data_IF_861428974243
#
_entry.id   IF_861428974243
#
_cell.length_a   1.000
_cell.length_b   1.000
_cell.length_c   1.000
_cell.angle_alpha   90.00
_cell.angle_beta   90.00
_cell.angle_gamma   90.00
#
_symmetry.space_group_name_H-M   'P 1'
#
loop_
_entity.id
_entity.type
_entity.pdbx_description
1 polymer ?
#
# COMPACT_ATOMS: atom_id res chain seq x y z
N UNK A 1 3.53 2.83 -17.84
CA UNK A 1 2.72 2.16 -17.24
C UNK A 1 1.59 2.49 -16.46
N UNK A 2 1.06 3.98 -16.93
CA UNK A 2 -0.23 4.15 -16.86
C UNK A 2 -1.03 3.59 -17.99
N UNK A 3 -0.41 3.18 -19.05
CA UNK A 3 -0.88 2.71 -20.07
C UNK A 3 -1.91 1.52 -20.13
N UNK A 4 -1.38 0.62 -19.66
CA UNK A 4 -2.39 -0.37 -19.82
C UNK A 4 -3.57 -0.53 -19.19
N UNK A 5 -3.85 0.08 -18.03
CA UNK A 5 -5.11 0.37 -17.13
C UNK A 5 -6.31 1.65 -18.25
N UNK A 6 -5.20 2.48 -19.16
CA UNK A 6 -6.01 3.37 -19.62
C UNK A 6 -6.46 2.73 -21.19
N UNK A 7 -5.51 1.80 -21.40
CA UNK A 7 -5.76 1.07 -22.61
C UNK A 7 -7.30 0.53 -22.70
N UNK A 8 -7.40 -0.47 -21.49
CA UNK A 8 -8.21 -1.27 -21.31
C UNK A 8 -9.70 -0.19 -20.97
N UNK A 9 -9.51 0.70 -20.21
CA UNK A 9 -10.68 1.98 -20.24
C UNK A 9 -11.15 2.31 -21.26
N UNK A 10 -10.12 2.61 -22.13
CA UNK A 10 -10.54 2.68 -23.62
C UNK A 10 -11.50 1.72 -24.27
N UNK A 11 -10.99 0.98 -24.19
CA UNK A 11 -11.75 -0.41 -25.12
C UNK A 11 -13.04 -0.66 -24.28
N UNK A 12 -13.52 -0.36 -22.94
CA UNK A 12 -14.33 -0.32 -22.47
C UNK A 12 -15.46 0.71 -22.55
N UNK A 13 -14.76 1.90 -22.57
CA UNK A 13 -15.61 2.93 -23.21
C UNK A 13 -16.32 2.94 -25.00
N UNK A 14 -15.26 2.76 -25.63
CA UNK A 14 -15.73 2.17 -26.93
C UNK A 14 -16.70 0.99 -27.13
N UNK A 15 -16.53 0.03 -26.42
CA UNK A 15 -17.71 -1.05 -26.09
C UNK A 15 -19.01 -0.30 -25.60
N UNK A 16 -18.97 0.18 -24.43
CA UNK A 16 -19.88 0.59 -23.85
C UNK A 16 -20.64 1.47 -24.79
N UNK A 17 -20.12 2.77 -26.08
CA UNK A 17 -20.73 3.72 -26.55
C UNK A 17 -21.20 2.89 -27.71
N UNK A 18 -20.62 1.76 -28.19
CA UNK A 18 -21.10 1.34 -29.79
C UNK A 18 -22.44 0.20 -29.15
N UNK A 19 -22.51 -0.25 -27.51
CA UNK A 19 -23.96 -0.94 -27.59
C UNK A 19 -25.17 0.24 -27.24
N UNK A 20 -24.89 1.59 -26.96
CA UNK A 20 -25.94 2.63 -26.91
C UNK A 20 -25.91 2.81 -25.12
N UNK A 21 -25.00 2.13 -24.52
CA UNK A 21 -25.13 1.96 -23.34
C UNK A 21 -24.63 3.65 -22.40
N UNK A 22 -25.42 4.13 -22.99
CA UNK A 22 -25.01 5.55 -22.08
C UNK A 22 -25.27 5.96 -20.76
N UNK A 23 -25.86 5.14 -20.06
CA UNK A 23 -26.63 5.33 -18.21
C UNK A 23 -25.43 4.90 -18.00
N UNK A 24 -24.95 3.26 -18.21
CA UNK A 24 -24.05 2.38 -17.86
C UNK A 24 -22.36 2.86 -18.00
N UNK A 25 -22.03 4.09 -19.30
CA UNK A 25 -21.20 4.79 -19.35
C UNK A 25 -20.32 5.97 -18.55
N UNK A 26 -21.85 6.65 -18.19
CA UNK A 26 -21.84 7.53 -17.72
C UNK A 26 -21.08 7.17 -16.29
N UNK A 27 -21.96 5.84 -15.80
CA UNK A 27 -21.76 5.39 -14.50
C UNK A 27 -20.10 4.82 -14.31
N UNK A 28 -19.65 4.59 -15.41
CA UNK A 28 -18.44 3.47 -15.43
C UNK A 28 -16.88 4.96 -15.16
N UNK A 29 -17.43 6.03 -15.85
CA UNK A 29 -16.32 7.20 -15.92
C UNK A 29 -16.53 7.69 -14.69
N UNK A 30 -17.91 7.85 -13.65
CA UNK A 30 -17.87 8.80 -12.44
C UNK A 30 -17.44 7.65 -11.51
N UNK A 31 -17.47 6.48 -11.70
CA UNK A 31 -16.39 5.54 -10.86
C UNK A 31 -15.22 5.32 -11.00
N UNK A 32 -14.83 5.50 -12.55
CA UNK A 32 -13.18 6.08 -13.06
C UNK A 32 -13.00 6.83 -12.39
N UNK A 33 -13.55 8.13 -12.53
CA UNK A 33 -13.13 9.30 -11.67
C UNK A 33 -13.42 9.57 -10.31
N UNK A 34 -13.96 8.45 -9.52
CA UNK A 34 -13.52 7.88 -8.16
C UNK A 34 -12.17 7.40 -7.97
N UNK A 35 -12.42 6.51 -8.38
CA UNK A 35 -10.98 5.64 -8.60
C UNK A 35 -10.14 6.45 -8.47
N UNK A 36 -8.87 7.45 -7.58
CA UNK A 36 -7.88 8.38 -7.54
C UNK A 36 -6.96 7.37 -8.76
N UNK A 37 -6.70 7.25 -9.88
CA UNK A 37 -5.90 7.04 -10.88
C UNK A 37 -4.79 7.62 -10.18
N UNK A 38 -3.49 7.21 -9.53
CA UNK A 38 -2.92 8.13 -9.00
C UNK A 38 -2.68 8.93 -7.66
N UNK A 39 -3.58 8.45 -6.76
CA UNK A 39 -3.24 8.87 -5.19
C UNK A 39 -2.19 7.85 -4.67
N UNK A 40 -1.49 7.04 -4.83
CA UNK A 40 -0.81 6.49 -4.17
C UNK A 40 0.21 7.95 -4.14
N UNK A 41 0.33 8.75 -3.60
CA UNK A 41 0.90 9.68 -2.95
C UNK A 41 1.79 9.21 -2.05
N UNK A 42 3.32 9.04 -2.99
CA UNK A 42 4.16 8.30 -2.16
C UNK A 42 4.64 9.28 -0.87
N UNK A 43 4.66 10.35 -0.64
CA UNK A 43 4.99 11.33 0.20
C UNK A 43 3.72 11.23 1.64
N UNK A 44 2.94 11.05 0.55
CA UNK A 44 1.63 10.87 2.39
C UNK A 44 2.10 9.73 2.93
N UNK A 45 2.04 8.43 1.98
CA UNK A 45 2.17 7.12 2.50
C UNK A 45 3.53 7.55 3.33
N UNK A 46 4.40 7.96 2.90
CA UNK A 46 6.01 8.26 3.99
C UNK A 46 5.53 9.37 4.74
N UNK A 47 4.84 9.99 5.08
CA UNK A 47 4.76 11.19 6.04
C UNK A 47 3.60 10.19 7.26
N UNK A 48 2.64 9.30 6.86
CA UNK A 48 1.97 8.72 7.71
C UNK A 48 3.06 7.66 8.83
N UNK A 49 3.97 6.55 7.92
CA UNK A 49 4.72 5.52 8.12
C UNK A 49 5.91 6.71 9.57
N UNK A 50 6.37 7.63 8.64
CA UNK A 50 7.11 8.40 9.62
C UNK A 50 6.68 9.01 11.31
N UNK A 51 5.02 9.33 10.88
CA UNK A 51 4.75 9.50 12.26
C UNK A 51 4.47 8.50 13.05
N UNK A 52 4.34 7.36 12.50
CA UNK A 52 3.84 5.99 13.03
C UNK A 52 5.52 5.28 13.87
N UNK A 53 6.30 5.87 13.28
CA UNK A 53 7.39 5.89 13.65
C UNK A 53 8.10 6.69 14.69
N UNK A 54 7.47 7.68 14.70
CA UNK A 54 8.27 8.81 16.01
C UNK A 54 6.92 8.51 16.98
N UNK A 55 5.97 8.13 16.62
CA UNK A 55 5.58 8.08 17.78
C UNK A 55 5.43 6.92 18.54
N UNK A 56 5.89 5.82 17.97
CA UNK A 56 6.45 4.60 18.63
C UNK A 56 5.02 3.33 18.52
N UNK A 57 4.58 4.09 17.72
CA UNK A 57 3.50 3.01 17.51
C UNK A 57 3.20 1.70 16.17
N UNK A 58 4.04 0.87 16.61
CA UNK A 58 3.79 -0.59 16.20
C UNK A 58 3.05 -1.05 15.42
N UNK A 59 1.68 -1.14 16.02
CA UNK A 59 0.58 -1.73 15.55
C UNK A 59 -0.19 -1.29 14.48
N UNK A 60 -0.07 0.14 14.42
CA UNK A 60 -0.92 0.82 13.43
C UNK A 60 0.37 0.82 11.86
N UNK A 61 1.72 0.90 12.33
CA UNK A 61 2.77 0.99 11.28
C UNK A 61 2.43 -0.47 10.28
N UNK A 62 2.44 -1.83 11.39
CA UNK A 62 2.48 -2.52 10.56
C UNK A 62 1.50 -3.36 9.90
N UNK A 63 -0.07 -2.73 10.75
CA UNK A 63 -1.67 -2.51 9.92
C UNK A 63 -1.19 -2.24 8.61
N UNK A 64 -1.00 -0.43 8.94
CA UNK A 64 -1.17 0.44 7.59
C UNK A 64 0.05 -0.16 6.54
N UNK A 65 0.81 -0.80 6.98
CA UNK A 65 1.83 -1.27 5.56
C UNK A 65 0.66 -2.92 5.05
N UNK A 66 0.56 -3.59 5.70
CA UNK A 66 0.00 -4.97 5.53
C UNK A 66 -1.15 -4.45 4.41
N UNK A 67 -1.97 -3.81 4.63
CA UNK A 67 -3.13 -3.00 4.42
C UNK A 67 -2.18 -2.62 2.38
N UNK A 68 -1.36 -1.93 2.85
CA UNK A 68 -0.49 -1.38 1.74
C UNK A 68 0.16 -2.34 0.98
N UNK A 69 0.18 -3.58 1.02
CA UNK A 69 1.20 -4.44 0.70
C UNK A 69 -0.08 -5.13 -0.23
N UNK A 70 -1.54 -5.69 0.61
CA UNK A 70 -2.44 -6.23 -0.29
C UNK A 70 -3.23 -5.32 -1.38
N UNK A 71 -2.89 -3.67 -1.13
CA UNK A 71 -3.27 -2.93 -1.90
C UNK A 71 -2.58 -3.23 -2.99
N UNK A 72 -1.35 -2.92 -3.08
CA UNK A 72 -0.32 -3.33 -4.38
C UNK A 72 -0.10 -4.69 -5.16
N UNK A 73 -0.97 -5.74 -4.13
CA UNK A 73 -0.16 -6.71 -4.87
C UNK A 73 -1.79 -6.94 -5.66
N UNK A 74 -3.23 -7.01 -4.96
CA UNK A 74 -4.33 -6.69 -5.37
C UNK A 74 -4.58 -5.62 -7.33
N UNK A 75 -3.99 -4.33 -6.72
CA UNK A 75 -3.96 -3.51 -7.87
C UNK A 75 -2.71 -3.93 -9.21
N UNK A 76 -2.48 -5.46 -9.37
CA UNK A 76 -1.90 -5.51 -10.04
C UNK A 76 -0.66 -4.72 -10.85
N UNK A 77 0.23 -3.99 -9.68
CA UNK A 77 1.12 -3.16 -9.91
C UNK A 77 2.58 -4.13 -9.93
N UNK A 78 2.31 -4.89 -9.01
CA UNK A 78 3.72 -5.96 -8.77
C UNK A 78 3.18 -7.41 -9.52
N UNK A 79 3.89 -7.34 -10.74
CA UNK A 79 4.06 -8.86 -11.55
C UNK A 79 4.97 -9.30 -11.91
N UNK A 80 6.36 -8.79 -10.85
CA UNK A 80 7.40 -9.99 -11.19
C UNK A 80 7.71 -9.72 -9.55
N UNK A 81 8.44 -11.29 -9.08
CA UNK A 81 9.35 -11.34 -8.74
C UNK A 81 10.30 -10.04 -7.84
N UNK A 82 10.81 -9.92 -8.58
CA UNK A 82 11.61 -8.32 -8.52
C UNK A 82 11.19 -7.48 -7.90
N UNK A 83 9.69 -6.86 -8.17
CA UNK A 83 8.97 -6.07 -7.21
C UNK A 83 8.33 -6.86 -5.99
N UNK A 84 7.79 -7.85 -5.80
CA UNK A 84 7.43 -8.52 -4.89
C UNK A 84 9.04 -8.40 -3.46
N UNK A 85 10.00 -8.60 -4.05
CA UNK A 85 11.26 -8.42 -3.44
C UNK A 85 11.76 -7.43 -2.84
N UNK A 86 11.16 -5.91 -3.56
CA UNK A 86 11.76 -4.24 -3.29
C UNK A 86 10.76 -4.36 -1.77
N UNK A 87 9.48 -4.63 -2.14
CA UNK A 87 8.31 -4.73 -1.17
C UNK A 87 9.09 -5.50 0.10
N UNK A 88 9.61 -6.09 0.30
CA UNK A 88 9.98 -7.04 1.50
C UNK A 88 10.93 -6.49 1.72
N UNK A 89 11.83 -5.90 1.19
CA UNK A 89 13.01 -5.21 1.70
C UNK A 89 12.71 -3.73 2.13
N UNK A 90 11.54 -3.16 1.76
CA UNK A 90 11.71 -2.29 2.11
C UNK A 90 10.79 -1.97 3.45
N UNK A 91 10.07 -3.26 3.73
CA UNK A 91 9.50 -3.51 5.05
C UNK A 91 10.29 -3.76 6.07
N UNK A 92 11.18 -4.34 5.42
CA UNK A 92 12.59 -5.13 6.59
C UNK A 92 13.26 -3.55 6.94
N UNK A 93 13.61 -2.78 6.16
CA UNK A 93 14.32 -1.49 6.18
C UNK A 93 13.04 -0.58 7.19
N UNK A 94 12.23 -0.50 6.68
CA UNK A 94 11.12 0.31 7.71
C UNK A 94 10.98 -0.44 9.31
N UNK A 95 11.39 -1.75 9.58
CA UNK A 95 11.03 -1.82 11.22
C UNK A 95 13.03 -2.10 11.31
N UNK A 96 13.80 -1.83 10.68
CA UNK A 96 14.92 -1.61 11.33
C UNK A 96 15.33 0.18 11.42
N UNK A 97 14.41 1.14 10.72
CA UNK A 97 14.52 2.44 10.78
C UNK A 97 13.47 2.64 12.62
N UNK A 98 12.62 1.85 12.41
CA UNK A 98 11.53 1.96 13.59
C UNK A 98 12.67 1.46 15.12
N UNK A 99 13.66 0.24 14.68
CA UNK A 99 14.21 -0.44 15.74
C UNK A 99 15.20 1.17 16.41
N UNK A 100 15.85 1.19 15.43
CA UNK A 100 17.05 2.10 15.52
C UNK A 100 16.29 3.83 16.01
N UNK A 101 14.73 4.19 15.90
CA UNK A 101 14.78 5.37 16.52
C UNK A 101 14.54 4.68 18.19
N UNK A 102 14.19 3.66 18.24
CA UNK A 102 13.16 3.46 19.56
C UNK A 102 14.64 2.97 20.73
N UNK A 103 16.06 2.17 19.67
CA UNK A 103 16.98 2.40 20.62
C UNK A 103 17.55 3.69 20.76
N UNK A 104 17.78 4.90 20.20
CA UNK A 104 17.82 6.17 19.91
C UNK A 104 17.77 7.13 21.77
N UNK A 105 15.59 6.90 21.27
CA UNK A 105 15.42 7.10 21.98
C UNK A 105 15.02 6.47 23.54
N UNK A 106 16.14 5.26 23.74
CA UNK A 106 15.83 4.66 25.22
C UNK A 106 14.80 3.86 25.48
N UNK A 107 13.80 4.10 24.65
CA UNK A 107 12.34 3.14 25.08
C UNK A 107 12.09 1.56 24.78
N UNK A 108 13.32 0.97 25.71
CA UNK A 108 13.14 -0.55 25.68
C UNK A 108 11.95 -1.28 25.38
N UNK A 109 10.68 -0.68 26.33
CA UNK A 109 9.82 -1.33 26.17
C UNK A 109 9.15 -1.42 25.27
N UNK A 110 9.54 -0.84 23.70
CA UNK A 110 8.49 -0.65 22.78
C UNK A 110 9.18 -1.22 21.86
N UNK A 111 10.45 -1.78 22.25
CA UNK A 111 11.57 -2.73 21.22
C UNK A 111 10.91 -4.34 21.58
N UNK A 112 10.74 -4.37 23.11
CA UNK A 112 10.15 -5.28 23.09
C UNK A 112 8.31 -5.72 22.84
N UNK A 113 7.46 -4.88 22.77
CA UNK A 113 6.55 -4.84 22.21
C UNK A 113 6.70 -5.02 20.92
N UNK A 114 7.18 -4.48 20.14
CA UNK A 114 7.75 -4.63 19.04
C UNK A 114 7.86 -6.31 18.31
N UNK A 115 9.08 -6.65 19.43
CA UNK A 115 9.50 -8.29 19.38
C UNK A 115 8.15 -9.26 19.15
N UNK A 116 7.45 -8.61 20.98
CA UNK A 116 5.76 -9.58 20.93
C UNK A 116 4.70 -9.80 19.80
N UNK A 117 4.95 -8.76 19.06
CA UNK A 117 4.02 -8.40 18.13
C UNK A 117 4.59 -9.11 16.79
N UNK A 118 5.76 -9.21 16.61
CA UNK A 118 6.32 -10.00 15.33
C UNK A 118 6.39 -11.22 15.36
N UNK A 119 6.64 -11.75 16.90
CA UNK A 119 6.48 -13.07 17.07
C UNK A 119 5.46 -13.89 16.88
N UNK A 120 4.29 -12.90 17.07
CA UNK A 120 2.54 -13.39 17.11
C UNK A 120 2.18 -13.48 15.36
N UNK A 121 3.53 -12.82 14.68
CA UNK A 121 2.19 -12.44 13.51
C UNK A 121 3.22 -13.78 13.09
N UNK A 122 4.28 -14.40 12.94
CA UNK A 122 4.84 -15.45 12.82
C UNK A 122 4.37 -16.80 13.65
N UNK A 123 4.09 -16.94 14.52
CA UNK A 123 3.26 -18.03 14.91
C UNK A 123 2.06 -18.46 14.21
N UNK A 124 1.49 -17.44 13.32
CA UNK A 124 0.16 -17.24 12.59
C UNK A 124 -0.17 -17.45 11.33
N UNK A 125 1.19 -17.94 10.85
CA UNK A 125 1.63 -17.89 9.11
C UNK A 125 2.34 -19.55 9.36
#
# INVERSE_FOLDING_TARGET
>A
MASSFSFVDDLIRDYLNYRGLTSTLRTFDNEIGKIPIGQFRADRIIEQLTIYIHQFDINNLIDYWTQLEQRLLSTLIIRSQHQTNVLTKTRTNLYRCYLIHAIQSSKTDKINEFFDRLAKTLQQS
#
